data_IF_046554191294
#
_entry.id   IF_046554191294
#
_cell.length_a   1.000
_cell.length_b   1.000
_cell.length_c   1.000
_cell.angle_alpha   90.00
_cell.angle_beta   90.00
_cell.angle_gamma   90.00
#
_symmetry.space_group_name_H-M   'P 1'
#
loop_
_entity.id
_entity.type
_entity.pdbx_description
1 polymer ?
#
# COMPACT_ATOMS: atom_id res chain seq x y z
N UNK A 1 4.86 -39.40 -54.04
CA UNK A 1 4.09 -38.65 -53.40
C UNK A 1 3.92 -38.50 -52.16
N UNK A 2 4.48 -37.59 -51.57
CA UNK A 2 5.40 -37.96 -50.22
C UNK A 2 3.98 -37.07 -48.89
N UNK A 3 3.49 -38.05 -47.75
CA UNK A 3 2.93 -37.73 -47.21
C UNK A 3 3.89 -37.69 -45.36
N UNK A 4 4.37 -35.76 -45.18
CA UNK A 4 5.34 -36.13 -44.03
C UNK A 4 4.31 -36.41 -42.76
N UNK A 5 4.82 -37.31 -42.35
CA UNK A 5 4.39 -37.68 -40.98
C UNK A 5 5.07 -36.50 -39.86
N UNK A 6 4.47 -35.75 -39.52
CA UNK A 6 5.09 -34.92 -38.01
C UNK A 6 4.87 -35.71 -36.71
N UNK A 7 5.43 -36.23 -36.67
CA UNK A 7 5.51 -37.08 -34.85
C UNK A 7 5.94 -35.86 -33.85
N UNK A 8 4.75 -34.94 -33.50
CA UNK A 8 4.98 -34.39 -32.26
C UNK A 8 5.51 -35.01 -31.28
N UNK A 9 7.00 -35.21 -31.15
CA UNK A 9 7.91 -35.54 -29.90
C UNK A 9 7.35 -35.40 -28.30
N UNK A 10 6.66 -35.66 -27.58
CA UNK A 10 6.55 -35.36 -26.10
C UNK A 10 7.64 -35.41 -25.52
N UNK A 11 7.95 -34.02 -25.05
CA UNK A 11 9.32 -33.51 -24.69
C UNK A 11 8.66 -33.78 -23.03
N UNK A 12 10.09 -34.19 -22.06
CA UNK A 12 9.88 -34.66 -21.07
C UNK A 12 9.35 -33.88 -20.19
N UNK A 13 8.32 -34.10 -18.93
CA UNK A 13 7.51 -33.55 -18.06
C UNK A 13 8.76 -32.69 -17.34
N UNK A 14 9.06 -31.49 -17.27
CA UNK A 14 9.60 -30.50 -17.25
C UNK A 14 9.11 -30.19 -15.43
N UNK A 15 10.25 -30.84 -14.79
CA UNK A 15 9.91 -30.33 -13.38
C UNK A 15 9.42 -28.79 -13.44
N UNK A 16 8.06 -28.48 -12.87
CA UNK A 16 7.81 -27.29 -12.20
C UNK A 16 8.82 -26.83 -11.28
N UNK A 17 9.96 -26.13 -11.26
CA UNK A 17 10.61 -25.59 -9.85
C UNK A 17 9.48 -24.96 -9.46
N UNK A 18 9.06 -24.95 -8.13
CA UNK A 18 8.53 -24.72 -6.99
C UNK A 18 9.31 -23.26 -6.61
N UNK A 19 9.06 -22.19 -7.27
CA UNK A 19 9.54 -21.16 -7.12
C UNK A 19 9.34 -21.03 -5.08
N UNK A 20 10.29 -21.69 -4.73
CA UNK A 20 10.11 -21.29 -3.21
C UNK A 20 9.73 -20.02 -3.17
N UNK A 21 9.25 -19.63 -2.22
CA UNK A 21 8.81 -18.86 -1.45
C UNK A 21 10.52 -17.44 -1.07
N UNK A 22 10.73 -16.81 -1.76
CA UNK A 22 11.68 -16.25 -1.11
C UNK A 22 10.88 -14.86 -0.62
N UNK A 23 11.20 -15.37 0.80
CA UNK A 23 11.41 -14.85 1.92
C UNK A 23 12.27 -13.95 1.41
N UNK A 24 12.43 -12.73 1.08
CA UNK A 24 13.10 -11.18 1.78
C UNK A 24 13.27 -11.64 3.05
N UNK A 25 14.62 -11.70 3.71
CA UNK A 25 15.22 -11.81 4.96
C UNK A 25 14.04 -10.79 5.50
N UNK A 26 12.94 -10.85 6.31
CA UNK A 26 12.68 -10.08 6.88
C UNK A 26 12.50 -9.43 7.74
N UNK A 27 13.94 -9.77 8.43
CA UNK A 27 14.77 -9.33 9.42
C UNK A 27 15.23 -8.22 9.02
N UNK A 28 16.00 -7.93 7.95
CA UNK A 28 16.76 -6.64 7.58
C UNK A 28 16.02 -5.56 7.78
N UNK A 29 14.97 -5.94 7.63
CA UNK A 29 13.74 -4.42 7.25
C UNK A 29 13.83 -3.33 8.78
N UNK A 30 13.91 -4.35 9.76
CA UNK A 30 13.62 -4.11 11.41
C UNK A 30 11.67 -4.11 11.77
N UNK A 31 11.82 -3.45 12.59
CA UNK A 31 10.32 -3.09 12.93
C UNK A 31 9.59 -2.08 12.03
N UNK A 32 10.49 -1.85 11.15
CA UNK A 32 9.68 -0.24 10.39
C UNK A 32 8.53 -0.94 9.47
N UNK A 33 8.95 -2.30 9.04
CA UNK A 33 8.53 -2.77 8.15
C UNK A 33 7.19 -3.42 8.53
N UNK A 34 6.15 -3.65 8.09
CA UNK A 34 4.99 -4.37 8.55
C UNK A 34 4.18 -5.40 7.28
N UNK A 35 4.01 -6.49 7.37
CA UNK A 35 3.54 -7.10 6.44
C UNK A 35 1.90 -7.52 6.91
N UNK A 36 0.77 -7.68 6.03
CA UNK A 36 -0.62 -8.02 6.34
C UNK A 36 -0.07 -9.69 6.53
N UNK A 37 -0.85 -10.34 7.48
CA UNK A 37 -0.80 -11.52 7.54
C UNK A 37 -0.93 -12.41 6.82
N UNK A 38 -0.03 -13.10 5.44
CA UNK A 38 -0.43 -14.16 4.47
C UNK A 38 -1.49 -15.22 5.08
N UNK A 39 -2.69 -14.93 3.90
CA UNK A 39 -3.67 -16.12 4.18
C UNK A 39 -4.01 -16.26 2.47
N UNK A 40 -4.78 -17.90 1.90
CA UNK A 40 -4.52 -17.43 0.72
C UNK A 40 -5.93 -16.87 0.11
N UNK A 41 -6.43 -16.17 0.86
CA UNK A 41 -7.13 -15.01 0.04
C UNK A 41 -6.35 -14.09 -0.11
N UNK A 42 -5.48 -13.53 0.88
CA UNK A 42 -4.78 -12.32 0.14
C UNK A 42 -4.09 -12.97 -1.17
N UNK A 43 -3.64 -13.88 -0.83
CA UNK A 43 -2.90 -14.10 -2.21
C UNK A 43 -3.66 -14.81 -3.79
N UNK A 44 -5.16 -14.59 -3.72
CA UNK A 44 -5.66 -15.14 -4.62
C UNK A 44 -5.64 -13.44 -4.84
N UNK A 45 -5.97 -12.52 -4.21
CA UNK A 45 -6.44 -10.98 -4.65
C UNK A 45 -5.02 -10.34 -5.05
N UNK A 46 -3.80 -10.94 -4.76
CA UNK A 46 -2.52 -10.63 -5.16
C UNK A 46 -2.27 -11.27 -6.48
N UNK A 47 -2.64 -12.47 -6.77
CA UNK A 47 -2.60 -13.00 -8.07
C UNK A 47 -3.53 -12.43 -9.01
N UNK A 48 -4.50 -12.42 -8.76
CA UNK A 48 -5.77 -11.66 -9.82
C UNK A 48 -5.30 -10.02 -10.01
N UNK A 49 -4.64 -9.37 -9.18
CA UNK A 49 -4.21 -7.69 -9.49
C UNK A 49 -2.93 -7.95 -10.36
N UNK A 50 -2.56 -8.90 -10.27
CA UNK A 50 -0.66 -9.07 -10.50
C UNK A 50 -1.02 -9.66 -12.56
N UNK A 51 -2.44 -10.47 -12.71
CA UNK A 51 -2.64 -11.52 -14.12
C UNK A 51 -2.97 -10.27 -14.68
N UNK A 52 -2.10 -10.46 -16.02
CA UNK A 52 -2.43 -9.63 -17.38
C UNK A 52 -3.82 -9.86 -18.17
N UNK A 53 -4.02 -11.18 -17.59
CA UNK A 53 -5.48 -11.47 -18.84
C UNK A 53 -7.31 -10.52 -17.56
N UNK A 54 -6.52 -10.50 -16.45
CA UNK A 54 -8.00 -9.84 -15.50
C UNK A 54 -8.21 -8.35 -16.09
N UNK A 55 -10.15 -8.78 -16.33
CA UNK A 55 -10.41 -7.22 -16.81
C UNK A 55 -10.48 -6.10 -15.80
N UNK A 56 -10.38 -4.67 -16.37
CA UNK A 56 -9.93 -3.23 -15.74
C UNK A 56 -11.51 -3.62 -14.69
N UNK A 57 -12.80 -4.08 -14.50
CA UNK A 57 -13.59 -4.26 -13.48
C UNK A 57 -13.43 -5.17 -12.54
N UNK A 58 -13.16 -6.29 -12.72
CA UNK A 58 -12.14 -7.67 -12.09
C UNK A 58 -11.17 -6.87 -11.21
N UNK A 59 -10.24 -6.07 -11.72
CA UNK A 59 -8.82 -5.11 -11.11
C UNK A 59 -9.31 -4.54 -10.26
N UNK A 60 -10.15 -3.67 -10.55
CA UNK A 60 -10.55 -2.54 -9.63
C UNK A 60 -11.77 -3.22 -8.28
N UNK A 61 -12.05 -4.09 -8.54
CA UNK A 61 -12.70 -4.70 -7.64
C UNK A 61 -12.15 -5.35 -6.76
N UNK A 62 -11.28 -6.18 -7.38
CA UNK A 62 -9.84 -6.55 -6.58
C UNK A 62 -9.14 -6.11 -5.26
N UNK A 63 -8.47 -5.08 -6.53
CA UNK A 63 -8.01 -3.77 -6.25
C UNK A 63 -8.68 -3.18 -4.91
N UNK A 64 -9.40 -2.89 -5.12
CA UNK A 64 -10.54 -2.27 -3.41
C UNK A 64 -10.71 -3.18 -2.48
N UNK A 65 -10.87 -4.47 -2.62
CA UNK A 65 -10.79 -5.55 -1.25
C UNK A 65 -9.43 -5.72 -0.79
N UNK A 66 -8.45 -5.96 -1.62
CA UNK A 66 -7.00 -5.81 -0.91
C UNK A 66 -6.62 -4.15 -0.51
N UNK A 67 -6.83 -3.39 -1.17
CA UNK A 67 -7.11 -1.96 -0.25
C UNK A 67 -7.29 -1.69 0.88
N UNK A 68 -8.71 -2.10 1.03
CA UNK A 68 -9.67 -2.02 2.51
C UNK A 68 -8.69 -2.75 3.80
N UNK A 69 -8.26 -4.42 3.33
CA UNK A 69 -7.30 -5.13 4.41
C UNK A 69 -6.37 -4.07 4.73
N UNK A 70 -5.36 -3.37 3.53
CA UNK A 70 -4.25 -2.65 4.00
C UNK A 70 -4.83 -1.88 5.38
N UNK A 71 -5.58 -1.13 4.90
CA UNK A 71 -6.24 0.18 5.58
C UNK A 71 -6.62 0.19 6.72
N UNK A 72 -6.94 -1.64 7.23
CA UNK A 72 -8.15 -1.70 8.49
C UNK A 72 -6.62 -1.97 9.25
N UNK A 73 -5.55 -2.87 8.84
CA UNK A 73 -4.23 -2.74 9.32
C UNK A 73 -3.83 -1.58 9.92
N UNK A 74 -3.48 -0.80 8.68
CA UNK A 74 -3.37 0.69 8.90
C UNK A 74 -3.97 1.06 10.23
N UNK A 75 -5.66 1.03 10.29
CA UNK A 75 -5.98 1.85 10.92
C UNK A 75 -5.68 1.24 12.45
N UNK A 76 -5.36 -0.18 12.13
CA UNK A 76 -4.54 -0.85 13.97
C UNK A 76 -3.13 -0.83 13.77
N UNK A 77 -2.44 0.58 13.46
CA UNK A 77 -1.11 1.28 13.90
C UNK A 77 -1.61 2.15 14.68
N UNK A 78 -2.55 2.98 14.90
CA UNK A 78 -3.36 3.81 15.48
C UNK A 78 -3.21 3.99 16.59
N UNK A 79 -3.37 4.50 17.78
CA UNK A 79 -3.61 4.39 19.06
C UNK A 79 -5.34 4.91 19.42
N UNK A 80 -5.15 3.70 20.14
CA UNK A 80 -6.77 3.67 21.09
C UNK A 80 -6.56 3.82 22.33
N UNK A 81 -7.54 3.87 23.15
CA UNK A 81 -7.88 4.32 24.61
C UNK A 81 -8.74 3.18 24.97
N UNK A 82 -8.50 2.99 26.41
CA UNK A 82 -9.92 1.92 26.79
C UNK A 82 -11.34 2.81 26.97
N UNK A 83 -12.52 2.34 26.67
CA UNK A 83 -13.88 2.65 26.76
C UNK A 83 -14.35 1.96 27.56
N UNK A 84 -15.27 2.34 28.55
CA UNK A 84 -16.52 1.72 28.94
C UNK A 84 -17.75 2.07 28.45
N UNK A 85 -18.60 1.38 27.71
CA UNK A 85 -20.24 1.15 27.38
C UNK A 85 -20.97 0.59 27.84
N UNK A 86 -22.32 1.33 27.67
CA UNK A 86 -23.22 0.57 27.75
C UNK A 86 -23.82 0.07 26.85
N UNK A 87 -24.24 -1.26 27.15
CA UNK A 87 -24.94 -1.87 25.89
C UNK A 87 -26.40 -1.74 25.93
N UNK A 88 -27.17 -1.85 25.11
CA UNK A 88 -28.76 -1.54 25.37
C UNK A 88 -29.31 -3.37 25.53
N UNK A 89 -28.74 -3.82 26.13
CA UNK A 89 -29.64 -4.71 27.56
C UNK A 89 -29.06 -4.09 28.97
N UNK A 90 -28.03 -2.75 28.69
CA UNK A 90 -27.91 -2.67 29.98
C UNK A 90 -26.44 -2.53 30.68
N UNK A 91 -25.82 -3.70 30.38
CA UNK A 91 -24.80 -4.50 31.21
C UNK A 91 -23.66 -3.32 30.72
N UNK A 92 -22.69 -3.47 31.33
CA UNK A 92 -21.17 -2.54 30.80
C UNK A 92 -20.41 -3.62 29.75
N UNK A 93 -19.74 -2.61 28.85
CA UNK A 93 -18.75 -3.70 28.24
C UNK A 93 -17.61 -2.38 28.38
N UNK A 94 -16.29 -3.36 28.79
CA UNK A 94 -15.16 -2.74 28.33
C UNK A 94 -14.49 -3.15 27.22
N UNK A 95 -14.42 -1.72 26.41
CA UNK A 95 -13.88 -2.08 24.70
C UNK A 95 -12.81 -0.93 24.47
N UNK A 96 -12.78 -0.73 23.19
CA UNK A 96 -11.89 0.56 22.78
C UNK A 96 -11.90 1.67 22.14
N UNK A 97 -11.38 2.58 22.16
CA UNK A 97 -12.36 3.87 20.90
C UNK A 97 -11.04 4.39 20.25
N UNK A 98 -10.94 4.57 19.07
CA UNK A 98 -10.20 5.17 17.89
C UNK A 98 -9.97 6.72 18.75
N UNK A 99 -8.80 6.80 19.01
CA UNK A 99 -8.01 8.42 19.40
C UNK A 99 -8.61 9.25 18.03
N UNK A 100 -8.88 10.28 18.34
CA UNK A 100 -9.24 11.56 17.47
C UNK A 100 -8.00 12.20 16.93
N UNK A 101 -7.52 12.94 16.08
CA UNK A 101 -6.43 13.35 15.57
C UNK A 101 -5.39 12.78 14.43
N UNK A 102 -6.06 11.62 13.47
CA UNK A 102 -5.54 10.96 12.30
C UNK A 102 -6.28 11.80 11.25
N UNK A 103 -5.46 11.43 10.15
CA UNK A 103 -5.62 12.46 8.81
C UNK A 103 -4.69 11.42 8.01
N UNK A 104 -5.30 10.74 6.70
CA UNK A 104 -4.94 10.46 5.38
C UNK A 104 -4.41 11.47 4.78
N UNK A 105 -3.13 10.64 4.16
CA UNK A 105 -2.54 11.70 2.44
C UNK A 105 -2.48 10.88 1.65
N UNK A 106 -3.22 11.46 0.61
CA UNK A 106 -2.82 10.14 -0.53
C UNK A 106 -1.61 11.38 -1.65
N UNK A 107 -0.78 10.40 -1.89
CA UNK A 107 0.11 10.94 -3.01
C UNK A 107 -0.52 10.85 -4.78
N UNK A 108 -0.71 11.78 -5.53
CA UNK A 108 -2.34 11.78 -6.15
C UNK A 108 -1.31 11.57 -7.71
N UNK A 109 -1.50 10.97 -8.73
CA UNK A 109 -2.80 10.43 -8.60
C UNK A 109 -2.94 8.85 -8.19
N UNK A 110 -2.25 7.62 -7.61
CA UNK A 110 -2.39 6.62 -7.71
C UNK A 110 -3.04 6.27 -6.22
N UNK A 111 -2.47 7.41 -5.28
CA UNK A 111 -3.11 6.94 -4.08
C UNK A 111 -4.09 7.25 -3.65
N UNK A 112 -4.85 7.96 -4.69
CA UNK A 112 -6.56 7.86 -4.50
C UNK A 112 -7.47 7.22 -4.76
N UNK A 113 -6.90 5.89 -5.10
CA UNK A 113 -7.40 5.00 -4.88
C UNK A 113 -7.74 4.01 -3.28
N UNK A 114 -6.55 4.75 -3.03
CA UNK A 114 -6.63 4.29 -0.99
C UNK A 114 -7.50 5.21 -0.83
N UNK A 115 -7.73 6.68 -1.32
CA UNK A 115 -8.51 6.98 -0.41
C UNK A 115 -9.77 6.49 0.11
N UNK A 116 -10.57 5.85 -1.23
CA UNK A 116 -12.20 5.35 -1.39
C UNK A 116 -12.03 4.65 0.04
N UNK A 117 -10.99 3.60 -0.13
CA UNK A 117 -11.01 2.26 0.92
C UNK A 117 -10.71 3.14 2.48
N UNK A 118 -10.37 4.09 2.37
CA UNK A 118 -9.91 4.60 3.55
C UNK A 118 -11.64 5.42 4.19
N UNK A 119 -11.97 6.14 3.28
CA UNK A 119 -13.48 6.44 3.72
C UNK A 119 -14.19 5.46 3.93
N UNK A 120 -14.56 4.41 3.08
CA UNK A 120 -15.18 3.16 3.61
C UNK A 120 -14.85 2.31 5.17
N UNK A 121 -13.22 2.44 5.46
CA UNK A 121 -13.71 2.05 6.40
C UNK A 121 -13.42 3.32 7.92
N UNK A 122 -13.24 3.98 7.59
CA UNK A 122 -12.97 5.36 8.49
C UNK A 122 -13.70 6.63 7.84
N UNK A 123 -15.00 6.57 8.44
CA UNK A 123 -16.12 7.97 8.01
C UNK A 123 -15.80 9.37 8.32
N UNK A 124 -15.07 9.62 8.85
CA UNK A 124 -14.53 10.75 9.75
C UNK A 124 -13.46 11.30 9.40
N UNK A 125 -12.58 10.54 9.10
CA UNK A 125 -10.93 10.26 8.83
C UNK A 125 -10.73 11.95 7.91
N UNK A 126 -10.34 13.03 7.98
CA UNK A 126 -9.93 13.94 7.09
C UNK A 126 -8.53 13.87 6.07
N UNK A 127 -8.88 13.58 5.30
CA UNK A 127 -7.64 13.54 4.04
C UNK A 127 -7.10 14.90 3.27
N UNK A 128 -5.64 14.97 3.13
CA UNK A 128 -4.44 15.66 2.81
C UNK A 128 -4.29 15.13 1.35
N UNK A 129 -3.59 15.94 0.96
CA UNK A 129 -3.21 15.35 -0.82
C UNK A 129 -1.65 16.00 -1.44
N UNK A 130 -1.18 15.32 -2.28
CA UNK A 130 0.08 16.15 -2.29
C UNK A 130 0.42 15.43 -4.04
N UNK A 131 0.79 16.09 -4.61
CA UNK A 131 0.95 15.75 -6.51
C UNK A 131 2.34 15.75 -6.39
N UNK A 132 2.63 14.69 -7.03
CA UNK A 132 4.10 14.59 -7.26
C UNK A 132 4.61 14.56 -8.50
N UNK A 133 5.28 14.62 -9.20
CA UNK A 133 5.67 14.24 -10.30
C UNK A 133 6.90 14.12 -10.93
N UNK A 134 7.39 12.60 -11.05
CA UNK A 134 9.05 12.36 -11.56
C UNK A 134 9.44 13.32 -13.03
N UNK A 135 10.12 13.73 -13.01
CA UNK A 135 10.53 14.31 -14.47
C UNK A 135 11.22 13.47 -14.98
N UNK A 136 10.86 13.73 -16.44
CA UNK A 136 11.17 12.50 -17.49
C UNK A 136 12.82 12.53 -17.34
N UNK A 137 13.37 13.75 -17.66
CA UNK A 137 14.40 13.78 -18.02
C UNK A 137 15.93 13.57 -16.61
N UNK A 138 15.07 14.07 -15.72
CA UNK A 138 16.04 13.80 -14.75
C UNK A 138 15.68 13.02 -13.42
N UNK A 139 14.15 12.19 -13.85
CA UNK A 139 13.98 11.04 -12.52
C UNK A 139 13.66 11.71 -11.40
N UNK A 140 13.73 12.89 -11.03
CA UNK A 140 14.04 13.77 -9.98
C UNK A 140 12.12 14.12 -9.87
N UNK A 141 11.80 13.46 -8.28
CA UNK A 141 10.43 13.95 -7.92
C UNK A 141 10.51 15.41 -7.47
N UNK A 142 9.03 16.00 -8.19
CA UNK A 142 9.24 17.34 -7.55
C UNK A 142 7.43 17.72 -7.79
N UNK A 143 7.65 18.42 -6.82
CA UNK A 143 6.12 18.57 -6.10
C UNK A 143 5.44 19.49 -6.21
N UNK A 144 3.66 19.71 -7.51
CA UNK A 144 2.79 20.32 -7.61
C UNK A 144 2.02 20.98 -6.86
N UNK A 145 1.79 20.27 -6.00
CA UNK A 145 0.71 20.47 -4.98
C UNK A 145 0.18 19.58 -3.97
N UNK A 146 0.38 20.42 -2.71
CA UNK A 146 -0.05 19.82 -1.20
C UNK A 146 -1.27 20.77 -0.72
N UNK A 147 -2.11 19.64 -0.39
CA UNK A 147 -2.83 20.41 0.37
C UNK A 147 -3.17 19.61 1.54
N UNK A 148 -3.02 20.31 3.02
CA UNK A 148 -3.33 19.26 3.93
C UNK A 148 -4.46 20.25 5.61
N UNK A 149 -4.49 19.33 6.29
CA UNK A 149 -5.62 20.14 7.56
C UNK A 149 -4.82 21.29 7.98
N UNK A 150 -4.90 22.31 8.53
CA UNK A 150 -3.79 23.56 9.15
C UNK A 150 -2.66 22.80 10.31
N UNK A 151 -3.93 21.98 10.82
CA UNK A 151 -3.09 21.16 12.08
C UNK A 151 -2.70 19.68 12.02
N UNK A 152 -1.87 19.27 10.65
CA UNK A 152 -1.57 18.74 10.35
C UNK A 152 -0.20 17.98 11.01
N UNK A 153 0.42 18.89 11.31
CA UNK A 153 1.47 18.65 12.98
C UNK A 153 1.27 17.88 13.99
N UNK A 154 0.22 18.05 14.37
CA UNK A 154 -0.32 17.51 15.60
C UNK A 154 -0.95 16.38 15.35
N UNK A 155 -1.07 15.63 13.74
CA UNK A 155 -2.31 14.26 13.77
C UNK A 155 -1.07 13.25 13.12
N UNK A 156 -1.64 11.95 13.54
CA UNK A 156 -1.16 10.57 13.47
C UNK A 156 -1.10 10.90 11.37
N UNK A 157 -0.58 10.83 10.37
CA UNK A 157 -0.41 10.52 9.06
C UNK A 157 -0.43 9.41 8.66
N UNK A 158 -1.44 8.34 8.16
CA UNK A 158 -1.54 7.28 7.00
C UNK A 158 -1.22 8.13 5.44
N UNK A 159 -0.50 8.00 5.28
CA UNK A 159 0.39 8.33 3.57
C UNK A 159 0.41 7.10 3.05
N UNK A 160 -0.69 7.11 1.66
CA UNK A 160 -1.40 6.41 0.85
C UNK A 160 -0.74 6.33 -0.64
N UNK A 161 0.10 5.50 -0.69
CA UNK A 161 0.74 5.24 -2.15
C UNK A 161 0.60 3.63 -2.45
N UNK A 162 0.09 3.20 -3.55
CA UNK A 162 -0.08 2.01 -3.41
C UNK A 162 0.73 1.17 -4.27
N UNK A 163 2.02 1.23 -5.03
CA UNK A 163 3.16 0.91 -5.59
C UNK A 163 4.32 1.79 -4.73
N UNK A 164 5.09 0.88 -3.89
CA UNK A 164 6.68 1.61 -3.75
C UNK A 164 7.72 0.94 -4.20
N UNK A 165 8.06 1.27 -5.77
CA UNK A 165 8.88 0.68 -6.60
C UNK A 165 10.49 1.33 -5.84
N UNK A 166 10.80 2.61 -6.56
CA UNK A 166 12.04 3.33 -6.14
C UNK A 166 12.32 4.13 -4.79
N UNK A 167 11.44 4.17 -4.46
CA UNK A 167 10.95 4.94 -3.21
C UNK A 167 10.94 6.36 -3.40
N UNK A 168 11.56 7.19 -4.52
CA UNK A 168 11.78 8.78 -4.38
C UNK A 168 10.31 9.31 -4.65
N UNK A 169 9.29 8.98 -4.85
CA UNK A 169 7.86 9.88 -4.81
C UNK A 169 7.25 9.77 -3.35
N UNK A 170 8.09 8.85 -2.31
CA UNK A 170 7.34 8.52 -1.05
C UNK A 170 8.04 9.24 -0.12
N UNK A 171 9.15 9.45 -0.52
CA UNK A 171 10.88 10.06 0.16
C UNK A 171 9.91 11.83 -0.09
N UNK A 172 9.66 12.14 -1.21
CA UNK A 172 9.44 13.45 -1.63
C UNK A 172 8.28 13.74 -0.82
N UNK A 173 7.19 13.06 -0.93
CA UNK A 173 6.26 13.07 0.19
C UNK A 173 6.11 13.28 1.59
N UNK A 174 6.79 12.58 2.21
CA UNK A 174 7.46 12.40 3.84
C UNK A 174 8.23 14.06 3.58
N UNK A 175 9.06 14.31 2.99
CA UNK A 175 9.88 15.62 3.22
C UNK A 175 9.06 16.63 3.13
N UNK A 176 7.93 16.86 2.20
CA UNK A 176 6.97 18.13 2.23
C UNK A 176 5.75 17.98 3.68
N UNK A 177 5.34 16.89 4.14
CA UNK A 177 5.22 16.51 5.26
C UNK A 177 5.77 16.78 6.54
N UNK A 178 7.32 16.86 6.50
CA UNK A 178 8.28 16.88 7.56
C UNK A 178 8.24 18.74 7.31
N UNK A 179 8.12 19.35 6.24
CA UNK A 179 8.08 20.74 6.14
C UNK A 179 6.91 21.54 6.84
N UNK A 180 5.48 20.51 6.68
CA UNK A 180 4.35 21.07 7.28
C UNK A 180 4.63 20.79 9.29
N UNK A 181 5.49 20.09 9.54
CA UNK A 181 5.97 19.85 10.51
C UNK A 181 5.89 18.49 11.47
N UNK A 182 5.66 17.72 10.32
CA UNK A 182 4.40 16.24 10.91
C UNK A 182 6.10 15.21 11.06
N UNK A 183 6.14 14.97 12.42
CA UNK A 183 7.35 14.06 13.09
C UNK A 183 7.29 13.01 11.99
N UNK A 184 8.25 11.68 11.49
CA UNK A 184 8.70 10.60 11.09
C UNK A 184 7.52 9.77 11.83
N UNK A 185 8.11 9.59 13.15
CA UNK A 185 7.49 8.39 13.48
C UNK A 185 5.72 8.41 13.73
N UNK A 186 5.42 10.02 13.34
CA UNK A 186 3.91 9.88 13.15
C UNK A 186 3.17 9.39 11.85
N UNK A 187 4.01 8.91 10.95
CA UNK A 187 3.84 8.60 9.63
C UNK A 187 4.06 6.73 9.44
N UNK A 188 2.19 6.87 9.36
CA UNK A 188 2.27 5.24 8.52
C UNK A 188 2.46 5.35 7.53
N UNK A 189 3.41 4.83 6.56
CA UNK A 189 3.19 4.22 5.24
C UNK A 189 1.93 3.50 4.40
N UNK A 190 0.85 2.97 3.75
CA UNK A 190 0.36 2.28 3.43
C UNK A 190 0.71 2.42 1.80
N UNK A 191 0.72 0.68 1.75
CA UNK A 191 1.22 0.56 0.33
C UNK A 191 0.73 -1.05 0.06
N UNK A 192 0.55 -1.26 -1.27
CA UNK A 192 -0.07 -2.54 -1.21
C UNK A 192 0.88 -3.97 -1.86
N UNK A 193 1.99 -3.11 -2.71
CA UNK A 193 2.85 -3.80 -3.12
C UNK A 193 4.30 -2.77 -2.87
N UNK A 194 4.96 -3.23 -2.29
CA UNK A 194 6.71 -3.18 -2.52
C UNK A 194 7.69 -3.57 -2.93
N UNK A 195 8.73 -2.89 -3.34
CA UNK A 195 9.87 -3.90 -4.09
C UNK A 195 10.95 -3.80 -2.55
N UNK A 196 11.65 -4.33 -2.53
CA UNK A 196 12.89 -4.53 -1.25
C UNK A 196 13.98 -3.26 -1.34
N UNK A 197 14.14 -2.52 -2.93
CA UNK A 197 14.85 -1.41 -2.67
C UNK A 197 13.74 -0.31 -2.30
N UNK A 198 12.92 0.15 -2.59
CA UNK A 198 11.72 0.97 -2.39
C UNK A 198 11.50 1.19 -1.09
N UNK A 199 11.64 -0.18 -0.04
CA UNK A 199 11.59 -0.53 1.47
C UNK A 199 13.06 0.81 1.98
N UNK A 200 14.23 -0.08 1.31
CA UNK A 200 15.36 0.40 2.06
C UNK A 200 15.19 1.90 1.76
N UNK A 201 15.34 2.17 0.42
CA UNK A 201 15.22 3.80 0.20
C UNK A 201 14.94 4.45 1.46
N UNK A 202 13.35 4.38 1.41
CA UNK A 202 12.29 4.94 2.33
C UNK A 202 12.83 5.05 4.02
N UNK A 203 13.55 3.47 4.08
CA UNK A 203 13.93 3.18 5.68
C UNK A 203 15.39 4.36 5.98
N UNK A 204 15.97 4.06 5.17
CA UNK A 204 17.54 4.66 5.16
C UNK A 204 17.31 6.26 5.05
N UNK A 205 16.09 7.14 4.88
CA UNK A 205 16.06 8.58 4.56
C UNK A 205 15.23 8.64 5.54
N UNK A 206 14.34 7.72 6.16
CA UNK A 206 13.99 7.98 7.36
C UNK A 206 13.28 7.21 8.31
N UNK A 207 14.14 6.59 9.11
CA UNK A 207 14.34 5.75 10.33
C UNK A 207 13.05 5.68 10.82
N UNK A 208 12.23 6.51 11.36
CA UNK A 208 11.46 7.05 12.10
C UNK A 208 9.97 6.20 11.59
N UNK A 209 9.89 6.24 10.18
CA UNK A 209 8.70 5.72 9.80
C UNK A 209 8.33 4.49 9.91
N UNK A 210 6.64 4.05 9.98
CA UNK A 210 6.48 2.63 9.53
C UNK A 210 6.03 2.38 8.28
N UNK A 211 6.46 1.59 7.45
CA UNK A 211 5.81 1.12 6.08
C UNK A 211 4.68 -0.14 6.59
N UNK A 212 3.76 -0.62 6.12
CA UNK A 212 2.53 -1.31 5.72
C UNK A 212 2.37 -1.58 4.52
N UNK A 213 2.58 -3.39 4.32
CA UNK A 213 2.06 -3.59 3.01
C UNK A 213 1.65 -4.80 2.59
N UNK A 214 1.05 -5.38 1.92
CA UNK A 214 0.82 -6.52 1.67
C UNK A 214 1.42 -7.68 1.21
N UNK A 215 2.68 -6.91 0.50
CA UNK A 215 3.42 -7.76 -0.25
C UNK A 215 5.07 -7.25 -0.19
N UNK A 216 6.14 -7.85 -0.20
CA UNK A 216 7.41 -7.37 -0.37
C UNK A 216 8.04 -8.13 -1.90
N UNK A 217 8.06 -8.27 -2.85
CA UNK A 217 8.60 -8.49 -4.31
C UNK A 217 9.53 -7.50 -4.61
N UNK A 218 9.95 -8.06 -5.47
CA UNK A 218 11.12 -7.45 -6.58
C UNK A 218 10.23 -6.96 -8.11
N UNK A 219 9.53 -7.54 -8.61
CA UNK A 219 8.68 -7.30 -9.31
C UNK A 219 7.29 -6.45 -8.73
N UNK A 220 6.70 -5.46 -9.06
CA UNK A 220 5.43 -4.67 -8.62
C UNK A 220 4.73 -4.90 -9.72
N UNK A 221 3.44 -4.41 -9.90
CA UNK A 221 3.11 -3.90 -11.08
C UNK A 221 2.52 -2.43 -10.93
N UNK A 222 3.26 -1.97 -11.42
CA UNK A 222 4.14 -0.40 -11.82
C UNK A 222 2.68 0.37 -12.47
N UNK A 223 2.18 -0.48 -13.83
CA UNK A 223 0.83 -0.27 -14.53
C UNK A 223 -0.73 0.22 -13.17
N UNK A 224 -0.59 0.03 -12.41
CA UNK A 224 -1.79 0.13 -11.16
C UNK A 224 -2.59 1.03 -11.10
N UNK A 225 -2.39 2.24 -11.49
CA UNK A 225 -2.57 3.68 -11.60
C UNK A 225 -2.95 3.65 -12.91
N UNK A 226 -2.66 3.53 -14.23
CA UNK A 226 -3.41 3.48 -15.17
C UNK A 226 -4.54 2.47 -15.14
N UNK A 227 -4.43 1.23 -15.42
CA UNK A 227 -5.10 0.12 -14.92
C UNK A 227 -6.55 0.53 -14.47
N UNK A 228 -6.28 0.94 -12.98
CA UNK A 228 -7.42 1.69 -12.01
C UNK A 228 -7.83 2.25 -12.38
N UNK A 229 -7.44 3.59 -12.88
CA UNK A 229 -8.21 4.40 -13.02
C UNK A 229 -8.45 4.59 -14.97
N UNK A 230 -8.23 3.72 -15.41
CA UNK A 230 -8.33 3.73 -17.03
C UNK A 230 -7.81 4.56 -17.95
N UNK A 231 -6.69 5.09 -17.50
CA UNK A 231 -5.64 6.43 -18.48
C UNK A 231 -4.51 5.59 -19.31
N UNK A 232 -5.09 4.18 -19.97
CA UNK A 232 -3.96 3.58 -20.71
C UNK A 232 -3.81 4.31 -22.30
#
# INVERSE_FOLDING_TARGET
MGADDDTCKMGEAGKVKKFGSNSVEMDEFGPQLKLLKANDQIRELQTIIRNKATSRGDFVFYADRLIRLVVEEGLNQLPYTNAVVTTPTGCKYDGVQFEHGNCGVSIMRSGEAMEHGLRDCCRSIRIGKILIRSDDDTNEAKVFYAKFPPDIHKRRVLLMYPILSSGNTVIQAVRVLAEHGVKENMIVLLTIFCTPNGVRSVINKYSGIKILTSEVHPVTPNHFGQKYFGTD
#
